data_IF_357735439304
#
_entry.id   IF_357735439304
#
_cell.length_a   1.000
_cell.length_b   1.000
_cell.length_c   1.000
_cell.angle_alpha   90.00
_cell.angle_beta   90.00
_cell.angle_gamma   90.00
#
_symmetry.space_group_name_H-M   'P 1'
#
loop_
_entity.id
_entity.type
_entity.pdbx_description
1 polymer ?
#
# COMPACT_ATOMS: atom_id res chain seq x y z
N UNK A 1 -1.44 -6.62 6.51
CA UNK A 1 -1.33 -8.21 7.20
C UNK A 1 -1.20 -9.07 6.33
N UNK A 2 -0.01 -9.89 6.48
CA UNK A 2 0.17 -10.77 5.23
C UNK A 2 -0.14 -12.23 5.95
N UNK A 3 -0.79 -12.69 5.63
CA UNK A 3 -1.38 -14.60 6.30
C UNK A 3 -0.23 -15.68 5.66
N UNK A 4 0.19 -15.82 6.44
CA UNK A 4 0.70 -17.44 6.67
C UNK A 4 0.19 -18.20 5.18
N UNK A 5 0.99 -18.57 4.49
CA UNK A 5 0.36 -19.46 3.30
C UNK A 5 -0.71 -19.18 2.26
N UNK A 6 -0.52 -17.85 2.26
CA UNK A 6 -1.04 -17.27 0.71
C UNK A 6 -0.13 -16.30 0.13
N UNK A 7 0.05 -16.81 -1.20
CA UNK A 7 0.93 -16.57 -2.43
C UNK A 7 0.42 -14.95 -2.64
N UNK A 8 -0.86 -14.89 -2.71
CA UNK A 8 -1.79 -13.70 -2.94
C UNK A 8 -3.03 -13.50 -2.37
N UNK A 9 -3.52 -11.71 -2.34
CA UNK A 9 -4.78 -12.01 -1.77
C UNK A 9 -5.38 -10.12 -3.05
N UNK A 10 -6.25 -10.39 -3.35
CA UNK A 10 -6.88 -9.35 -4.18
C UNK A 10 -8.44 -8.86 -3.48
N UNK A 11 -8.83 -7.49 -3.31
CA UNK A 11 -9.94 -7.21 -2.74
C UNK A 11 -9.99 -5.48 -3.26
N UNK A 12 -11.34 -5.34 -4.02
CA UNK A 12 -11.50 -4.24 -4.76
C UNK A 12 -12.88 -3.65 -4.17
N UNK A 13 -13.34 -2.46 -4.13
CA UNK A 13 -14.52 -2.01 -3.69
C UNK A 13 -14.77 -0.71 -4.80
N UNK A 14 -15.84 -1.15 -4.71
CA UNK A 14 -16.59 0.04 -6.13
C UNK A 14 -17.48 1.37 -5.06
N UNK A 15 -16.84 2.48 -4.79
CA UNK A 15 -17.09 3.36 -3.92
C UNK A 15 -17.65 4.48 -5.45
N UNK A 16 -18.96 5.83 -4.91
CA UNK A 16 -19.53 6.99 -5.61
C UNK A 16 -18.22 7.23 -6.59
N UNK A 17 -16.93 7.74 -6.62
CA UNK A 17 -15.87 7.92 -6.49
C UNK A 17 -14.87 7.30 -7.89
N UNK A 18 -15.29 5.76 -7.89
CA UNK A 18 -14.12 5.08 -8.53
C UNK A 18 -14.03 3.75 -7.46
N UNK A 19 -13.54 2.44 -8.34
CA UNK A 19 -12.69 1.31 -8.40
C UNK A 19 -11.58 1.85 -7.53
N UNK A 20 -11.48 1.16 -5.49
CA UNK A 20 -10.19 1.45 -5.09
C UNK A 20 -10.20 -0.25 -4.88
N UNK A 21 -8.94 -0.55 -5.46
CA UNK A 21 -8.10 -1.57 -5.31
C UNK A 21 -6.91 -2.01 -4.19
N UNK A 22 -7.00 -2.91 -3.51
CA UNK A 22 -6.15 -3.48 -2.22
C UNK A 22 -5.36 -4.73 -2.68
N UNK A 23 -4.60 -5.14 -3.21
CA UNK A 23 -4.02 -6.33 -3.65
C UNK A 23 -2.33 -6.73 -3.08
N UNK A 24 -1.71 -7.51 -2.70
CA UNK A 24 -0.66 -7.76 -2.75
C UNK A 24 -0.23 -9.73 -2.92
N UNK A 25 0.72 -9.71 -3.75
CA UNK A 25 1.32 -10.95 -4.02
C UNK A 25 2.72 -11.53 -3.20
N UNK A 26 2.89 -12.64 -2.71
CA UNK A 26 4.21 -12.93 -2.40
C UNK A 26 5.38 -13.11 -3.38
N UNK A 27 6.63 -12.62 -3.38
CA UNK A 27 7.96 -12.43 -4.13
C UNK A 27 8.70 -13.15 -3.47
N UNK A 28 9.54 -14.18 -3.47
CA UNK A 28 10.72 -14.44 -2.88
C UNK A 28 11.59 -13.74 -2.02
N UNK A 29 10.79 -14.15 -0.80
CA UNK A 29 11.07 -12.46 0.63
C UNK A 29 10.44 -11.43 0.40
N UNK A 30 9.72 -10.82 -0.27
CA UNK A 30 9.11 -9.23 0.13
C UNK A 30 7.74 -9.95 -0.38
N UNK A 31 7.13 -8.77 -0.49
CA UNK A 31 5.78 -8.21 -0.94
C UNK A 31 5.61 -7.07 -1.47
N UNK A 32 4.94 -7.67 -2.71
CA UNK A 32 4.42 -6.39 -3.57
C UNK A 32 2.99 -6.14 -3.15
N UNK A 33 2.96 -5.06 -2.75
CA UNK A 33 1.24 -4.66 -2.63
C UNK A 33 0.70 -3.15 -3.89
N UNK A 34 0.07 -3.56 -4.51
CA UNK A 34 -0.97 -2.29 -5.06
C UNK A 34 -2.22 -1.93 -4.58
N UNK A 35 -1.70 -1.08 -4.86
CA UNK A 35 -3.03 0.02 -4.04
C UNK A 35 -3.93 1.19 -5.56
N UNK A 36 -5.15 1.19 -5.59
CA UNK A 36 -5.60 1.38 -6.84
C UNK A 36 -6.54 2.77 -5.97
N UNK A 37 -6.32 4.18 -5.77
CA UNK A 37 -7.18 5.46 -5.33
C UNK A 37 -7.89 6.07 -6.34
N UNK A 38 -9.24 6.08 -6.31
CA UNK A 38 -9.80 7.11 -7.56
C UNK A 38 -9.36 8.70 -7.67
N UNK A 39 -9.65 9.24 -8.27
CA UNK A 39 -9.82 10.95 -8.17
C UNK A 39 -10.72 11.44 -6.78
N UNK A 40 -10.36 12.66 -6.91
CA UNK A 40 -10.89 12.97 -5.58
C UNK A 40 -11.55 12.08 -3.98
N UNK A 41 -10.11 10.90 -3.92
CA UNK A 41 -10.36 10.30 -2.93
C UNK A 41 -9.02 10.00 -2.53
N UNK A 42 -8.96 9.99 -0.98
CA UNK A 42 -7.48 9.87 -0.09
C UNK A 42 -8.22 8.25 0.09
N UNK A 43 -6.71 7.49 0.76
CA UNK A 43 -6.32 6.79 1.61
C UNK A 43 -5.79 6.54 2.88
N UNK A 44 -5.45 5.77 4.02
CA UNK A 44 -4.52 5.75 4.57
C UNK A 44 -4.18 4.31 4.59
N UNK A 45 -2.90 3.72 4.53
CA UNK A 45 -2.36 2.32 4.48
C UNK A 45 -1.31 1.97 5.29
N UNK A 46 -1.90 0.91 6.10
CA UNK A 46 -1.35 0.27 7.56
C UNK A 46 -0.48 -0.66 7.32
N UNK A 47 0.91 -0.82 6.89
CA UNK A 47 1.84 -1.77 6.80
C UNK A 47 2.32 -2.16 8.29
N UNK A 48 2.22 -3.57 8.40
CA UNK A 48 2.95 -3.77 9.91
C UNK A 48 4.10 -4.31 9.79
N UNK A 49 4.94 -3.95 8.40
CA UNK A 49 6.17 -3.99 8.81
C UNK A 49 6.73 -3.13 8.26
N UNK A 50 8.45 -2.91 8.86
CA UNK A 50 9.41 -1.27 8.99
C UNK A 50 9.78 -1.28 7.86
N UNK A 51 9.88 -1.78 6.57
CA UNK A 51 10.77 -1.48 5.53
C UNK A 51 9.98 -1.51 4.25
N UNK A 52 9.52 -0.46 4.08
CA UNK A 52 8.70 -0.35 2.53
C UNK A 52 9.12 0.53 1.77
N UNK A 53 8.98 -0.14 0.97
CA UNK A 53 9.84 1.08 -0.45
C UNK A 53 9.10 1.06 -1.72
N UNK A 54 9.10 2.22 -2.80
CA UNK A 54 8.15 2.11 -3.71
C UNK A 54 8.92 2.66 -4.83
N UNK A 55 9.19 1.97 -5.71
CA UNK A 55 9.95 2.22 -7.16
C UNK A 55 11.47 2.60 -6.73
N UNK A 56 11.70 1.47 -5.63
CA UNK A 56 13.24 1.57 -5.63
C UNK A 56 13.46 2.42 -4.26
N UNK A 57 12.75 3.34 -3.43
CA UNK A 57 12.89 4.72 -2.97
C UNK A 57 11.80 4.20 -1.70
N UNK A 58 12.37 5.46 -0.71
CA UNK A 58 11.73 4.95 0.82
C UNK A 58 10.94 5.83 0.34
N UNK A 59 9.85 5.13 0.78
CA UNK A 59 7.99 5.36 0.85
C UNK A 59 7.75 7.10 1.40
N UNK A 60 8.40 7.57 1.69
CA UNK A 60 8.18 9.09 2.23
C UNK A 60 8.73 10.02 1.37
N UNK A 61 9.59 9.66 0.16
CA UNK A 61 9.86 10.20 -0.69
C UNK A 61 8.64 10.29 -1.87
N UNK A 62 7.72 9.20 -1.84
CA UNK A 62 7.14 8.98 -3.51
C UNK A 62 6.17 10.28 -3.46
N UNK A 63 5.95 9.91 -4.57
CA UNK A 63 4.99 11.04 -5.66
C UNK A 63 3.66 10.54 -5.17
N UNK A 64 2.37 11.79 -4.37
CA UNK A 64 1.36 11.41 -3.85
C UNK A 64 1.33 10.69 -2.47
N UNK A 65 2.33 10.57 -2.09
CA UNK A 65 2.62 10.20 -0.39
C UNK A 65 2.63 11.72 0.16
N UNK A 66 1.25 12.04 1.00
CA UNK A 66 1.67 13.05 1.90
C UNK A 66 2.03 12.90 3.27
N UNK A 67 2.02 11.83 4.36
CA UNK A 67 2.61 11.68 5.66
C UNK A 67 2.87 10.07 5.48
N UNK A 68 4.04 10.12 6.06
CA UNK A 68 4.51 8.82 6.80
C UNK A 68 4.83 8.81 8.44
N UNK A 69 3.65 7.65 9.30
CA UNK A 69 3.91 7.32 10.30
C UNK A 69 4.49 6.47 10.46
N UNK A 70 5.26 6.12 12.00
CA UNK A 70 6.01 5.03 12.10
C UNK A 70 4.75 5.31 13.56
N UNK A 71 4.61 3.80 13.67
CA UNK A 71 3.70 3.41 14.74
C UNK A 71 4.12 2.51 15.41
N UNK A 72 3.52 1.63 16.72
CA UNK A 72 4.05 0.72 17.21
C UNK A 72 3.70 -0.54 16.60
N UNK A 73 2.92 -0.86 15.62
CA UNK A 73 2.52 -1.75 14.76
C UNK A 73 3.19 -1.93 13.50
N UNK A 74 3.61 -0.98 12.62
CA UNK A 74 4.38 -0.68 11.77
C UNK A 74 4.23 0.91 11.18
N UNK A 75 3.81 0.80 9.59
CA UNK A 75 3.72 2.19 9.07
C UNK A 75 2.49 2.36 8.71
N UNK A 76 1.96 3.78 8.73
CA UNK A 76 0.71 4.55 8.45
C UNK A 76 1.31 5.34 7.72
N UNK A 77 0.75 5.67 6.24
CA UNK A 77 0.65 6.26 4.95
C UNK A 77 -0.53 6.79 4.73
N UNK A 78 0.10 8.18 4.92
CA UNK A 78 -1.46 8.66 3.55
C UNK A 78 -1.15 8.94 2.57
N UNK A 79 -2.22 8.56 1.85
CA UNK A 79 -1.87 8.45 -0.23
C UNK A 79 -3.38 9.38 -0.80
N UNK A 80 -2.74 9.92 -1.38
CA UNK A 80 -3.41 10.76 -2.78
C UNK A 80 -3.90 9.48 -3.81
N UNK A 81 -5.14 9.98 -4.49
CA UNK A 81 -5.48 9.83 -5.63
C UNK A 81 -4.23 9.30 -6.74
N UNK A 82 -4.37 8.43 -6.80
CA UNK A 82 -3.72 7.43 -8.27
C UNK A 82 -3.50 5.92 -7.56
N UNK A 83 -2.28 5.32 -8.23
CA UNK A 83 -1.88 4.33 -8.74
C UNK A 83 -0.76 3.70 -7.59
N UNK A 84 -0.53 3.07 -6.57
CA UNK A 84 0.64 2.37 -6.17
C UNK A 84 1.19 1.39 -5.85
N UNK A 85 2.25 0.98 -6.35
CA UNK A 85 3.02 0.09 -5.84
C UNK A 85 4.41 0.28 -5.09
N UNK A 86 3.63 -0.80 -4.01
CA UNK A 86 4.55 -0.65 -2.71
C UNK A 86 5.17 -2.08 -2.25
N UNK A 87 6.48 -2.33 -1.83
CA UNK A 87 7.32 -3.03 -1.55
C UNK A 87 7.60 -3.48 -0.66
N UNK A 88 7.36 -4.30 0.17
CA UNK A 88 7.32 -4.84 1.62
C UNK A 88 8.47 -5.81 1.82
N UNK A 89 10.00 -5.66 2.66
CA UNK A 89 10.15 -6.63 2.68
C UNK A 89 10.53 -6.80 3.99
#
# INVERSE_FOLDING_TARGET
NFVEGLDSFSAGHDGPYGKIVSEWQRSEGSITYHVSIPANSSATLYIRSGNVTTAGEDVARAPGVEKVEKTDKGLKITLKAGDYDFTVN
#
